data_IF_211205199361
#
_entry.id   IF_211205199361
#
_cell.length_a   1.000
_cell.length_b   1.000
_cell.length_c   1.000
_cell.angle_alpha   90.00
_cell.angle_beta   90.00
_cell.angle_gamma   90.00
#
_symmetry.space_group_name_H-M   'P 1'
#
loop_
_entity.id
_entity.type
_entity.pdbx_description
1 polymer ?
#
# COMPACT_ATOMS: atom_id res chain seq x y z
N UNK A 1 12.12 -25.27 21.16
CA UNK A 1 12.34 -24.13 21.37
C UNK A 1 12.12 -23.82 23.20
N UNK A 2 12.82 -23.21 23.96
CA UNK A 2 12.09 -23.26 25.43
C UNK A 2 10.85 -22.25 25.59
N UNK A 3 9.77 -22.62 26.60
CA UNK A 3 8.80 -22.34 26.35
C UNK A 3 9.14 -20.92 26.58
N UNK A 4 10.39 -20.50 27.62
CA UNK A 4 10.78 -18.91 27.41
C UNK A 4 11.30 -18.17 26.24
N UNK A 5 12.08 -18.85 25.52
CA UNK A 5 11.70 -18.12 24.27
C UNK A 5 10.87 -17.80 23.30
N UNK A 6 9.83 -18.81 23.23
CA UNK A 6 8.58 -18.70 22.96
C UNK A 6 7.74 -17.16 23.29
N UNK A 7 7.59 -17.29 24.92
CA UNK A 7 7.10 -16.59 25.39
C UNK A 7 7.63 -14.95 25.30
N UNK A 8 9.47 -15.02 25.62
CA UNK A 8 9.95 -13.91 25.36
C UNK A 8 9.59 -13.12 23.68
N UNK A 9 9.87 -14.31 22.34
CA UNK A 9 9.67 -14.24 21.18
C UNK A 9 8.37 -13.13 20.92
N UNK A 10 7.09 -13.49 21.55
CA UNK A 10 5.39 -13.30 21.56
C UNK A 10 5.49 -12.07 21.98
N UNK A 11 6.45 -11.74 22.97
CA UNK A 11 6.52 -10.10 23.99
C UNK A 11 6.84 -9.25 23.26
N UNK A 12 8.52 -10.04 22.39
CA UNK A 12 9.14 -8.67 21.38
C UNK A 12 7.96 -8.09 20.12
N UNK A 13 7.35 -9.51 19.66
CA UNK A 13 6.43 -9.03 18.31
C UNK A 13 5.97 -8.21 18.67
N UNK A 14 5.05 -8.38 20.15
CA UNK A 14 3.73 -7.40 20.19
C UNK A 14 4.41 -6.11 20.68
N UNK A 15 5.69 -5.39 21.21
CA UNK A 15 6.20 -4.71 21.50
C UNK A 15 6.51 -3.82 20.17
N UNK A 16 7.30 -4.24 19.44
CA UNK A 16 8.07 -3.82 18.24
C UNK A 16 6.49 -3.37 17.51
N UNK A 17 5.36 -4.20 17.33
CA UNK A 17 3.93 -3.82 16.65
C UNK A 17 3.74 -2.31 17.05
N UNK A 18 3.48 -3.01 19.15
CA UNK A 18 3.10 -1.63 19.26
C UNK A 18 3.83 -0.27 18.97
N UNK A 19 5.55 -0.47 18.89
CA UNK A 19 6.57 1.04 18.83
C UNK A 19 5.83 1.22 17.44
N UNK A 20 5.39 0.48 16.53
CA UNK A 20 5.29 0.99 14.96
C UNK A 20 4.41 1.04 14.50
N UNK A 21 2.99 0.95 15.44
CA UNK A 21 1.71 1.54 15.85
C UNK A 21 1.82 2.81 15.99
N UNK A 22 2.62 3.37 17.45
CA UNK A 22 2.61 4.54 18.61
C UNK A 22 3.34 5.32 17.37
N UNK A 23 4.71 4.97 16.24
CA UNK A 23 4.93 5.98 15.96
C UNK A 23 4.86 5.98 13.93
N UNK A 24 3.09 5.59 13.67
CA UNK A 24 2.68 5.80 12.63
C UNK A 24 3.57 5.22 11.53
N UNK A 25 4.45 4.49 11.96
CA UNK A 25 5.61 3.81 10.91
C UNK A 25 5.04 2.79 9.90
N UNK A 26 3.49 2.12 10.89
CA UNK A 26 3.06 1.40 9.92
C UNK A 26 2.12 1.57 9.10
N UNK A 27 1.63 2.80 8.48
CA UNK A 27 1.16 3.68 7.21
C UNK A 27 2.08 3.56 5.90
N UNK A 28 3.64 2.92 6.28
CA UNK A 28 4.64 1.96 4.61
C UNK A 28 3.55 0.85 4.27
N UNK A 29 2.80 0.51 5.19
CA UNK A 29 2.53 -0.83 4.70
C UNK A 29 1.72 -1.45 4.68
N UNK A 30 0.67 -0.59 5.62
CA UNK A 30 -1.12 -1.26 6.06
C UNK A 30 -1.91 0.02 6.12
N UNK A 31 -3.09 0.24 5.61
CA UNK A 31 -3.92 1.12 5.42
C UNK A 31 -4.44 1.59 6.77
N UNK A 32 -3.99 3.04 6.81
CA UNK A 32 -4.74 3.90 8.30
C UNK A 32 -5.67 3.44 8.96
N UNK A 33 -7.18 3.15 8.30
CA UNK A 33 -7.84 2.59 9.26
C UNK A 33 -7.96 1.00 9.79
N UNK A 34 -6.98 0.72 9.53
CA UNK A 34 -6.37 -0.73 10.43
C UNK A 34 -6.22 -0.16 11.86
N UNK A 35 -5.10 0.94 12.11
CA UNK A 35 -4.82 1.23 13.03
C UNK A 35 -5.79 0.49 14.14
N UNK A 36 -7.12 0.72 14.64
CA UNK A 36 -7.29 0.19 15.67
C UNK A 36 -7.21 -1.73 16.09
N UNK A 37 -7.66 -2.03 14.76
CA UNK A 37 -7.02 -3.37 14.70
C UNK A 37 -5.59 -4.12 14.87
N UNK A 38 -4.38 -2.77 14.59
CA UNK A 38 -3.33 -3.62 15.48
C UNK A 38 -2.83 -3.19 16.48
N UNK A 39 -3.97 -2.11 17.31
CA UNK A 39 -3.49 -1.46 18.62
C UNK A 39 -3.94 -3.13 19.45
N UNK A 40 -4.76 -2.81 18.92
CA UNK A 40 -5.55 -4.18 19.52
C UNK A 40 -4.75 -5.34 19.98
N UNK A 41 -4.52 -6.10 18.74
CA UNK A 41 -3.52 -6.85 18.35
C UNK A 41 -2.37 -6.84 19.27
N UNK A 42 -1.36 -5.50 19.09
CA UNK A 42 -0.60 -5.92 19.56
C UNK A 42 -0.33 -5.74 21.14
N UNK A 43 -1.67 -5.52 21.73
CA UNK A 43 -2.20 -5.69 23.37
C UNK A 43 -2.13 -6.93 23.77
N UNK A 44 -2.95 -7.89 22.68
CA UNK A 44 -3.32 -9.19 23.15
C UNK A 44 -2.36 -9.65 22.69
N UNK A 45 -1.17 -9.70 22.55
CA UNK A 45 0.21 -10.37 22.02
C UNK A 45 1.05 -10.13 23.47
N UNK A 46 1.01 -8.95 24.08
CA UNK A 46 1.50 -8.17 24.59
C UNK A 46 1.15 -9.25 26.31
N UNK A 47 -0.26 -8.62 26.33
CA UNK A 47 -1.39 -9.24 27.37
C UNK A 47 -0.76 -11.39 27.61
N UNK A 48 -0.84 -11.79 26.41
CA UNK A 48 -0.55 -13.18 26.63
C UNK A 48 0.48 -13.65 26.70
N UNK A 49 1.54 -13.07 25.99
CA UNK A 49 2.90 -13.15 26.71
C UNK A 49 3.35 -12.84 28.22
N UNK A 50 2.80 -11.67 28.65
CA UNK A 50 2.95 -11.43 29.94
C UNK A 50 2.31 -12.67 30.90
N UNK A 51 1.39 -13.47 30.52
CA UNK A 51 0.28 -14.16 31.23
C UNK A 51 1.12 -15.25 31.34
N UNK A 52 1.56 -15.48 30.31
CA UNK A 52 2.48 -17.02 29.73
C UNK A 52 3.42 -17.19 30.44
N UNK A 53 4.61 -15.65 30.56
CA UNK A 53 5.79 -15.56 31.95
C UNK A 53 5.41 -16.12 33.11
N UNK A 54 4.88 -14.86 33.35
CA UNK A 54 4.03 -15.19 34.94
C UNK A 54 3.37 -16.17 35.47
N UNK A 55 2.77 -17.28 34.28
CA UNK A 55 2.30 -18.72 34.52
C UNK A 55 3.45 -19.80 34.70
N UNK A 56 4.42 -19.08 33.98
CA UNK A 56 5.56 -20.15 34.30
C UNK A 56 6.64 -19.98 35.13
N UNK A 57 6.49 -18.82 35.78
CA UNK A 57 7.41 -18.13 36.77
C UNK A 57 6.18 -18.76 38.13
N UNK A 58 4.86 -18.69 38.41
CA UNK A 58 4.34 -19.13 39.17
C UNK A 58 4.60 -20.57 39.85
N UNK A 59 4.07 -21.22 38.40
CA UNK A 59 4.50 -22.63 38.40
C UNK A 59 5.88 -23.16 38.78
N UNK A 60 6.68 -22.32 39.11
CA UNK A 60 8.35 -22.97 39.10
C UNK A 60 8.57 -23.81 38.26
N UNK A 61 10.55 -24.13 38.60
CA UNK A 61 10.83 -25.63 38.07
C UNK A 61 10.40 -26.60 38.74
N UNK A 62 8.94 -26.72 39.24
CA UNK A 62 8.45 -27.63 40.06
C UNK A 62 7.38 -28.37 39.23
N UNK A 63 8.20 -29.36 37.51
CA UNK A 63 7.56 -30.48 37.97
C UNK A 63 7.98 -31.23 36.57
N UNK A 64 8.99 -32.02 36.30
CA UNK A 64 9.32 -32.98 35.52
C UNK A 64 8.82 -34.09 35.83
N UNK A 65 7.27 -34.27 35.49
CA UNK A 65 7.04 -36.00 35.23
C UNK A 65 7.53 -36.77 33.74
N UNK A 66 8.44 -37.22 33.19
CA UNK A 66 8.82 -38.37 32.85
C UNK A 66 7.12 -38.76 31.97
N UNK A 67 6.59 -38.65 30.69
CA UNK A 67 5.33 -38.96 30.35
C UNK A 67 5.96 -39.10 28.71
N UNK A 68 6.20 -40.26 28.21
CA UNK A 68 6.91 -40.54 26.97
C UNK A 68 5.08 -40.56 26.05
N UNK A 69 5.27 -39.83 24.68
CA UNK A 69 3.80 -39.00 24.17
C UNK A 69 3.79 -38.06 22.95
N UNK A 70 4.92 -38.60 22.32
CA UNK A 70 4.87 -37.39 20.73
C UNK A 70 5.04 -36.25 20.85
N UNK A 71 6.05 -35.88 20.97
CA UNK A 71 6.79 -34.84 20.88
C UNK A 71 6.80 -34.48 19.28
N UNK A 72 5.38 -33.60 18.84
CA UNK A 72 5.32 -33.15 17.12
C UNK A 72 6.55 -31.57 17.41
N UNK A 73 7.30 -32.41 16.31
CA UNK A 73 8.58 -31.77 15.81
C UNK A 73 8.32 -29.86 16.08
N UNK A 74 8.87 -29.18 17.29
CA UNK A 74 9.21 -27.22 17.57
C UNK A 74 10.01 -26.80 16.87
N UNK A 75 10.97 -27.83 15.62
CA UNK A 75 11.96 -27.65 14.68
C UNK A 75 12.08 -25.79 14.07
N UNK A 76 10.41 -25.85 13.51
CA UNK A 76 10.44 -25.10 12.26
C UNK A 76 10.35 -23.74 13.37
N UNK A 77 10.10 -23.65 14.31
CA UNK A 77 9.81 -21.87 15.01
C UNK A 77 10.68 -21.12 15.40
N UNK A 78 11.87 -21.30 14.82
CA UNK A 78 13.55 -21.17 15.24
C UNK A 78 13.29 -20.41 13.67
N UNK A 79 13.38 -20.65 12.30
CA UNK A 79 13.28 -19.89 11.52
C UNK A 79 12.70 -18.49 11.66
N UNK A 80 11.60 -18.71 12.27
CA UNK A 80 10.56 -17.18 12.54
C UNK A 80 11.71 -16.52 13.53
N UNK A 81 12.60 -16.46 14.04
CA UNK A 81 13.75 -15.65 14.55
C UNK A 81 14.02 -14.90 13.79
N UNK A 82 14.57 -16.10 12.49
CA UNK A 82 15.13 -14.89 11.42
C UNK A 82 14.84 -13.86 10.09
N UNK A 83 13.65 -14.28 10.09
CA UNK A 83 12.61 -12.87 9.70
C UNK A 83 12.65 -11.52 10.72
N UNK A 84 11.75 -11.87 12.00
CA UNK A 84 11.79 -10.90 13.16
C UNK A 84 12.95 -10.22 13.05
N UNK A 85 14.05 -10.94 13.31
CA UNK A 85 15.41 -10.01 13.39
C UNK A 85 15.79 -9.37 12.25
N UNK A 86 15.35 -9.74 11.13
CA UNK A 86 15.59 -9.17 9.65
C UNK A 86 15.15 -7.81 9.92
N UNK A 87 13.25 -8.43 9.80
CA UNK A 87 12.24 -6.67 10.10
C UNK A 87 12.43 -5.88 11.14
N UNK A 88 13.37 -6.56 12.59
CA UNK A 88 13.55 -5.09 13.96
C UNK A 88 14.62 -4.46 12.98
N UNK A 89 15.97 -5.33 12.32
CA UNK A 89 17.39 -4.51 12.31
C UNK A 89 16.69 -4.04 10.73
N UNK A 90 16.61 -4.26 9.82
CA UNK A 90 16.43 -4.21 8.39
C UNK A 90 14.57 -3.45 8.40
N UNK A 91 14.45 -1.86 8.55
CA UNK A 91 13.64 -1.30 8.49
C UNK A 91 13.23 -1.18 6.79
N UNK A 92 12.20 -1.99 6.35
CA UNK A 92 12.12 -1.64 4.61
C UNK A 92 12.07 0.11 4.16
N UNK A 93 12.34 0.34 3.38
CA UNK A 93 11.75 1.81 3.13
C UNK A 93 10.36 1.58 2.60
N UNK A 94 9.62 2.55 2.39
CA UNK A 94 8.13 2.42 1.51
C UNK A 94 8.12 2.01 0.20
N UNK A 95 7.00 0.97 -0.16
CA UNK A 95 7.39 0.06 -1.45
C UNK A 95 7.44 0.74 -2.19
N UNK A 96 8.35 0.64 -3.19
CA UNK A 96 9.41 1.33 -4.36
C UNK A 96 7.56 0.75 -5.50
N UNK A 97 7.76 1.43 -6.49
CA UNK A 97 6.83 1.91 -6.86
C UNK A 97 6.88 0.31 -8.11
N UNK A 98 8.18 -0.11 -8.34
CA UNK A 98 8.89 -1.53 -9.07
C UNK A 98 8.02 -2.41 -8.42
N UNK A 99 8.01 -2.57 -7.15
CA UNK A 99 7.39 -3.31 -6.21
C UNK A 99 5.83 -3.93 -6.37
N UNK A 100 5.15 -2.61 -6.45
CA UNK A 100 3.97 -2.91 -6.79
C UNK A 100 3.31 -2.72 -8.20
N UNK A 101 4.42 -3.56 -9.37
CA UNK A 101 3.79 -3.88 -10.37
C UNK A 101 2.46 -5.23 -9.87
N UNK A 102 0.83 -4.91 -10.74
CA UNK A 102 0.43 -5.69 -10.48
C UNK A 102 0.39 -6.86 -10.91
N UNK A 103 -0.01 -8.46 -10.03
CA UNK A 103 -0.07 -9.67 -10.59
C UNK A 103 -1.25 -10.59 -10.50
N UNK A 104 -2.72 -10.04 -10.32
CA UNK A 104 -3.45 -10.26 -10.55
C UNK A 104 -4.27 -9.83 -11.82
N UNK A 105 -5.27 -11.02 -12.42
CA UNK A 105 -5.68 -11.09 -13.72
C UNK A 105 -7.57 -10.37 -13.38
N UNK A 106 -7.55 -9.67 -13.95
CA UNK A 106 -9.11 -8.82 -14.31
C UNK A 106 -9.76 -9.07 -14.74
N UNK A 107 -11.32 -9.35 -14.40
CA UNK A 107 -12.77 -9.10 -15.22
C UNK A 107 -13.05 -8.34 -15.97
N UNK A 108 -13.90 -8.63 -17.10
CA UNK A 108 -14.12 -7.53 -18.21
C UNK A 108 -14.80 -6.45 -17.31
N UNK A 109 -14.74 -5.00 -16.96
CA UNK A 109 -15.30 -4.01 -16.62
C UNK A 109 -16.72 -3.52 -17.80
N UNK A 110 -16.69 -3.74 -18.59
CA UNK A 110 -18.06 -3.25 -19.58
C UNK A 110 -18.90 -3.58 -19.12
N UNK A 111 -19.45 -4.33 -18.45
CA UNK A 111 -21.15 -5.07 -18.05
C UNK A 111 -21.15 -3.72 -16.45
N UNK A 112 -19.76 -3.30 -15.80
CA UNK A 112 -19.94 -2.78 -14.94
C UNK A 112 -19.75 -1.43 -14.33
N UNK A 113 -20.10 -0.29 -16.03
CA UNK A 113 -20.26 0.87 -16.13
C UNK A 113 -21.94 1.30 -15.21
N UNK A 114 -21.35 2.39 -14.16
CA UNK A 114 -22.66 2.96 -13.87
C UNK A 114 -22.20 4.63 -13.65
N UNK A 115 -23.50 5.49 -13.55
CA UNK A 115 -23.04 6.93 -13.62
C UNK A 115 -22.38 6.94 -12.56
N UNK A 116 -21.14 7.86 -12.47
CA UNK A 116 -20.26 8.37 -11.53
C UNK A 116 -21.30 10.18 -11.05
N UNK A 117 -20.93 10.86 -10.04
CA UNK A 117 -21.49 11.62 -9.51
C UNK A 117 -20.54 12.78 -10.27
N UNK A 118 -20.92 13.60 -10.68
CA UNK A 118 -20.44 15.22 -11.28
C UNK A 118 -19.39 15.64 -10.52
N UNK A 119 -18.13 15.67 -11.02
CA UNK A 119 -17.43 16.81 -10.41
C UNK A 119 -17.24 17.75 -10.02
N UNK A 120 -16.58 18.31 -8.74
CA UNK A 120 -17.13 19.65 -8.36
C UNK A 120 -17.34 21.03 -9.57
N UNK A 121 -17.87 21.87 -8.86
CA UNK A 121 -18.09 22.83 -9.93
C UNK A 121 -16.70 23.53 -9.87
N UNK A 122 -15.56 23.27 -9.72
CA UNK A 122 -14.13 23.92 -9.67
C UNK A 122 -13.63 24.07 -10.98
N UNK A 123 -12.66 24.99 -11.10
CA UNK A 123 -12.24 25.17 -13.07
C UNK A 123 -11.51 23.81 -13.16
N UNK A 124 -10.27 23.13 -12.11
CA UNK A 124 -10.29 22.04 -12.37
C UNK A 124 -9.86 21.39 -11.18
N UNK A 125 -10.66 20.98 -10.37
CA UNK A 125 -11.24 20.44 -9.24
C UNK A 125 -9.87 18.97 -9.11
N UNK A 126 -9.00 18.93 -7.68
CA UNK A 126 -8.51 18.06 -7.25
C UNK A 126 -9.05 16.15 -7.62
N UNK A 127 -8.73 15.21 -7.78
CA UNK A 127 -8.94 13.97 -7.72
C UNK A 127 -7.91 13.11 -7.85
N UNK A 128 -7.88 12.19 -7.44
CA UNK A 128 -6.72 11.25 -7.26
C UNK A 128 -6.51 10.21 -8.58
N UNK A 129 -5.42 9.83 -8.72
CA UNK A 129 -5.05 8.85 -10.15
C UNK A 129 -5.54 7.99 -9.86
N UNK A 130 -6.20 6.93 -8.59
CA UNK A 130 -7.01 5.83 -8.62
C UNK A 130 -8.41 6.13 -9.26
N UNK A 131 -8.91 6.74 -8.37
CA UNK A 131 -10.45 7.29 -9.16
C UNK A 131 -10.39 8.12 -10.51
N UNK A 132 -9.21 8.84 -11.26
CA UNK A 132 -9.08 9.04 -12.15
C UNK A 132 -9.47 7.54 -13.18
N UNK A 133 -8.73 6.59 -12.91
CA UNK A 133 -8.63 5.38 -13.66
C UNK A 133 -9.83 4.87 -13.33
N UNK A 134 -10.88 4.71 -12.41
CA UNK A 134 -11.74 4.17 -12.38
C UNK A 134 -13.02 4.94 -13.23
N UNK A 135 -13.00 5.70 -12.76
CA UNK A 135 -13.84 6.91 -13.82
C UNK A 135 -13.73 6.49 -15.39
N UNK A 136 -12.52 6.33 -15.93
CA UNK A 136 -12.55 6.08 -17.15
C UNK A 136 -12.87 4.90 -17.37
N UNK A 137 -12.55 3.52 -16.57
CA UNK A 137 -13.22 2.72 -17.29
C UNK A 137 -14.83 1.99 -16.86
N UNK A 138 -14.75 2.96 -16.05
CA UNK A 138 -16.35 2.72 -15.20
C UNK A 138 -17.23 3.82 -15.25
N UNK A 139 -17.58 4.94 -15.59
CA UNK A 139 -18.07 6.24 -15.69
C UNK A 139 -19.11 5.81 -16.69
N UNK A 140 -20.38 5.78 -16.52
CA UNK A 140 -21.05 5.57 -18.00
C UNK A 140 -21.87 7.21 -18.08
N UNK A 141 -21.71 8.09 -17.18
CA UNK A 141 -21.97 9.12 -17.71
C UNK A 141 -21.04 10.62 -18.17
N UNK A 142 -20.28 9.87 -18.39
CA UNK A 142 -18.98 10.32 -19.33
C UNK A 142 -18.79 11.96 -18.18
N UNK A 143 -18.28 12.02 -17.19
CA UNK A 143 -18.11 13.12 -15.90
C UNK A 143 -16.80 13.86 -16.31
N UNK A 144 -16.01 13.28 -17.14
CA UNK A 144 -14.48 13.66 -17.12
C UNK A 144 -14.24 13.98 -18.47
N UNK A 145 -15.41 13.99 -19.28
CA UNK A 145 -15.29 14.80 -20.89
C UNK A 145 -15.05 16.32 -20.84
N UNK A 146 -14.40 16.43 -21.36
CA UNK A 146 -13.51 18.09 -21.57
C UNK A 146 -13.56 18.65 -20.06
N UNK A 147 -13.63 18.05 -18.98
CA UNK A 147 -13.08 18.46 -17.43
C UNK A 147 -11.42 18.78 -17.99
N UNK A 148 -11.16 19.96 -17.41
CA UNK A 148 -9.79 20.20 -16.47
C UNK A 148 -9.75 19.55 -15.36
N UNK A 149 -9.00 18.52 -15.14
CA UNK A 149 -8.27 18.54 -13.70
C UNK A 149 -7.90 18.58 -13.23
N UNK A 150 -7.04 18.21 -11.27
CA UNK A 150 -5.76 18.00 -10.85
C UNK A 150 -5.52 16.63 -10.58
N UNK A 151 -4.12 16.40 -10.82
CA UNK A 151 -3.93 15.23 -10.73
C UNK A 151 -2.49 15.15 -9.98
N UNK A 152 -2.35 14.52 -8.60
CA UNK A 152 -0.92 14.68 -8.08
C UNK A 152 -0.91 13.03 -8.27
N UNK A 153 0.74 12.88 -8.77
CA UNK A 153 1.34 11.49 -9.22
C UNK A 153 3.01 11.81 -8.62
N UNK A 154 3.90 10.86 -9.04
CA UNK A 154 5.41 11.02 -9.27
C UNK A 154 5.53 10.11 -10.76
N UNK A 155 6.53 10.86 -11.36
CA UNK A 155 7.22 10.41 -12.27
C UNK A 155 7.66 8.15 -12.57
N UNK A 156 6.90 8.23 -13.60
CA UNK A 156 7.29 6.66 -13.35
C UNK A 156 7.75 6.41 -14.61
N UNK A 157 8.83 5.77 -15.09
CA UNK A 157 9.25 5.38 -16.77
C UNK A 157 9.63 4.31 -17.14
N UNK A 158 9.00 3.86 -17.87
CA UNK A 158 8.99 2.60 -18.74
C UNK A 158 8.84 2.18 -20.07
N UNK A 159 9.96 1.46 -20.72
CA UNK A 159 10.13 1.41 -22.20
C UNK A 159 10.49 2.61 -23.04
N UNK A 160 11.12 3.68 -22.23
CA UNK A 160 11.42 5.19 -22.50
C UNK A 160 10.57 6.09 -22.77
N UNK A 161 9.15 5.71 -21.77
CA UNK A 161 7.96 6.68 -21.80
C UNK A 161 8.18 7.14 -20.37
N UNK A 162 7.25 8.10 -19.94
CA UNK A 162 7.27 8.63 -18.98
C UNK A 162 6.05 8.67 -18.67
N UNK A 163 5.10 7.80 -17.64
CA UNK A 163 3.76 7.92 -16.75
C UNK A 163 3.72 8.83 -15.59
N UNK A 164 2.51 9.60 -15.08
CA UNK A 164 2.22 9.59 -13.91
C UNK A 164 1.81 8.18 -13.28
N UNK A 165 2.59 8.22 -12.08
CA UNK A 165 2.19 7.00 -11.01
C UNK A 165 1.62 7.76 -9.85
N UNK A 166 0.98 6.65 -9.21
CA UNK A 166 -0.04 6.42 -7.27
C UNK A 166 0.65 4.92 -7.34
N UNK A 167 0.89 4.74 -6.00
CA UNK A 167 0.78 3.28 -5.37
C UNK A 167 -0.07 3.40 -4.64
N UNK A 168 -1.39 2.47 -4.68
CA UNK A 168 -3.14 2.32 -4.14
C UNK A 168 -2.47 1.00 -3.14
N UNK A 169 -3.01 1.16 -2.30
CA UNK A 169 -2.90 -0.08 -1.03
C UNK A 169 -4.22 0.18 -0.31
N UNK A 170 -5.28 -1.32 -0.98
CA UNK A 170 -6.51 -1.81 -0.67
C UNK A 170 -6.46 -2.18 0.96
N UNK A 171 -5.83 -2.97 1.97
CA UNK A 171 -5.05 -3.19 3.21
C UNK A 171 -3.98 -3.51 3.16
N UNK A 172 -2.99 -4.08 2.42
CA UNK A 172 -1.29 -4.14 3.23
C UNK A 172 -0.42 -3.94 1.55
N UNK A 173 0.50 -3.63 2.22
CA UNK A 173 1.38 -4.02 1.46
C UNK A 173 1.43 -5.09 -0.03
N UNK A 174 1.12 -6.08 0.30
CA UNK A 174 1.01 -7.17 -0.59
C UNK A 174 0.03 -7.19 -1.57
N UNK A 175 -0.94 -6.59 -1.34
CA UNK A 175 -2.03 -5.65 -2.19
C UNK A 175 -1.80 -4.48 -3.20
N UNK A 176 -0.57 -4.18 -2.60
CA UNK A 176 0.27 -2.83 -3.11
C UNK A 176 -0.24 -2.65 -4.73
N UNK A 177 -0.42 -1.95 -5.40
CA UNK A 177 -0.65 -1.74 -7.18
C UNK A 177 -0.36 -0.47 -7.68
N UNK A 178 0.15 -0.45 -8.79
CA UNK A 178 0.64 0.86 -9.36
C UNK A 178 -0.46 1.26 -10.03
N UNK A 179 -1.08 2.59 -9.92
CA UNK A 179 -1.98 3.21 -10.68
C UNK A 179 -1.26 3.75 -11.33
N UNK A 180 -1.20 3.95 -13.16
CA UNK A 180 0.28 4.39 -13.76
C UNK A 180 -1.37 5.23 -15.22
N UNK A 181 -0.92 6.90 -15.67
CA UNK A 181 -1.57 7.21 -16.83
C UNK A 181 -0.19 7.40 -17.29
N UNK A 182 -0.84 7.23 -18.73
CA UNK A 182 0.15 8.16 -19.95
C UNK A 182 0.49 9.44 -19.76
N UNK A 183 1.28 10.31 -19.96
CA UNK A 183 1.22 11.73 -20.05
C UNK A 183 1.45 11.88 -21.48
N UNK A 184 0.33 12.69 -21.95
CA UNK A 184 0.41 13.71 -23.41
C UNK A 184 0.77 15.03 -23.17
N UNK A 185 0.46 15.63 -24.51
CA UNK A 185 0.00 17.27 -24.44
C UNK A 185 0.94 17.93 -24.70
N UNK A 186 1.40 19.03 -24.29
CA UNK A 186 1.97 20.23 -23.77
C UNK A 186 3.49 20.23 -23.12
N UNK A 187 3.12 19.57 -21.81
CA UNK A 187 3.67 20.00 -21.04
C UNK A 187 4.51 18.04 -20.26
N UNK A 188 4.39 17.21 -21.82
CA UNK A 188 4.69 15.68 -21.53
C UNK A 188 6.30 15.79 -21.77
N UNK A 189 7.23 17.26 -22.45
CA UNK A 189 8.29 16.83 -22.48
C UNK A 189 9.40 17.20 -21.18
N UNK A 190 8.29 18.10 -20.77
CA UNK A 190 8.68 18.97 -19.02
C UNK A 190 9.08 17.72 -18.15
N UNK A 191 7.70 17.22 -18.31
CA UNK A 191 7.46 15.70 -17.13
C UNK A 191 8.67 14.99 -17.12
N UNK A 192 8.83 14.32 -18.93
CA UNK A 192 9.64 13.53 -19.40
C UNK A 192 11.60 14.16 -18.79
N UNK A 193 11.12 15.26 -18.06
CA UNK A 193 12.73 15.98 -18.09
C UNK A 193 12.93 15.61 -16.59
N UNK A 194 12.05 15.53 -15.56
CA UNK A 194 11.79 15.13 -14.12
C UNK A 194 12.75 13.69 -14.11
N UNK A 195 13.96 13.38 -12.83
CA UNK A 195 14.03 12.20 -12.96
C UNK A 195 12.67 11.46 -12.30
N UNK A 196 13.06 10.21 -12.71
CA UNK A 196 12.40 9.22 -11.56
C UNK A 196 12.10 9.57 -10.20
N UNK A 197 10.38 9.08 -9.59
CA UNK A 197 9.82 9.11 -8.14
C UNK A 197 10.06 10.94 -8.44
N UNK A 198 9.98 11.64 -9.14
CA UNK A 198 9.61 13.34 -9.02
C UNK A 198 8.20 13.61 -8.84
N UNK A 199 7.77 14.18 -7.48
CA UNK A 199 6.13 14.47 -7.51
C UNK A 199 6.13 15.50 -8.42
N UNK A 200 4.67 15.68 -8.57
CA UNK A 200 4.08 16.43 -9.37
C UNK A 200 2.70 16.81 -9.21
N UNK A 201 1.93 17.81 -9.15
CA UNK A 201 1.11 18.43 -9.55
C UNK A 201 0.99 18.62 -11.11
N UNK A 202 0.06 17.92 -11.79
CA UNK A 202 -0.61 18.67 -12.62
C UNK A 202 -2.19 18.79 -13.21
N UNK A 203 -2.17 19.90 -14.37
CA UNK A 203 -4.18 20.37 -14.75
C UNK A 203 -3.48 19.59 -16.07
N UNK A 204 -4.61 18.30 -16.39
CA UNK A 204 -5.02 17.69 -17.60
C UNK A 204 -6.44 17.39 -17.68
N UNK A 205 -6.49 17.15 -18.87
CA UNK A 205 -7.73 16.76 -19.72
C UNK A 205 -7.90 15.16 -19.67
N UNK A 206 -8.44 14.34 -19.90
CA UNK A 206 -8.57 12.95 -20.49
C UNK A 206 -9.43 12.90 -21.78
N UNK A 207 -8.91 12.49 -22.88
CA UNK A 207 -9.52 12.63 -24.40
C UNK A 207 -10.79 11.69 -23.96
N UNK A 208 -11.47 11.70 -24.33
CA UNK A 208 -13.11 11.41 -24.81
C UNK A 208 -12.90 9.75 -25.19
N UNK A 209 -14.00 8.74 -24.92
CA UNK A 209 -13.48 7.26 -25.70
C UNK A 209 -12.56 6.77 -25.40
N UNK A 210 -11.77 7.19 -24.40
CA UNK A 210 -10.73 5.45 -23.82
C UNK A 210 -11.61 4.59 -22.72
N UNK A 211 -11.29 3.24 -23.33
CA UNK A 211 -11.56 2.52 -22.06
C UNK A 211 -10.14 2.08 -21.73
N UNK A 212 -10.33 1.76 -20.42
CA UNK A 212 -9.29 1.36 -19.65
C UNK A 212 -9.43 0.33 -18.93
N UNK A 213 -8.29 -1.11 -18.63
CA UNK A 213 -8.10 -2.16 -18.37
C UNK A 213 -6.77 -2.33 -18.14
N UNK A 214 -6.90 -3.40 -16.91
CA UNK A 214 -5.46 -3.09 -16.14
C UNK A 214 -4.97 -4.16 -17.55
N UNK A 215 -5.05 -5.42 -18.60
CA UNK A 215 -4.52 -5.37 -19.75
C UNK A 215 -4.50 -4.71 -21.05
N UNK A 216 -5.02 -3.67 -20.95
CA UNK A 216 -5.32 -3.09 -22.16
C UNK A 216 -4.51 -1.92 -22.28
N UNK A 217 -4.83 -1.27 -23.02
CA UNK A 217 -3.83 -0.41 -23.51
C UNK A 217 -3.78 0.93 -22.45
N UNK A 218 -2.72 1.58 -21.36
CA UNK A 218 -2.42 2.64 -20.86
C UNK A 218 -3.07 3.72 -20.87
N UNK A 219 -4.19 3.77 -20.42
CA UNK A 219 -4.94 4.98 -20.66
C UNK A 219 -3.89 6.77 -20.35
N UNK A 220 -4.65 7.30 -21.57
CA UNK A 220 -3.87 8.34 -21.62
C UNK A 220 -4.70 9.98 -21.11
N UNK A 221 -3.81 10.87 -20.57
CA UNK A 221 -4.20 11.73 -19.77
C UNK A 221 -2.96 13.16 -20.98
N UNK A 222 -3.92 14.36 -21.40
CA UNK A 222 -3.25 15.76 -22.04
C UNK A 222 -3.13 16.74 -20.93
N UNK A 223 -1.61 16.69 -21.07
CA UNK A 223 -1.44 17.58 -19.51
C UNK A 223 -0.77 19.04 -20.01
N UNK A 224 -1.28 19.80 -19.72
CA UNK A 224 -1.08 21.17 -20.19
C UNK A 224 -0.11 22.06 -19.05
N UNK A 225 -0.13 21.58 -18.25
CA UNK A 225 0.55 22.05 -16.52
C UNK A 225 1.12 21.34 -15.43
N UNK A 226 2.88 21.49 -15.66
CA UNK A 226 3.10 20.44 -13.95
C UNK A 226 4.07 21.85 -13.33
N UNK A 227 3.55 20.99 -11.95
CA UNK A 227 4.20 21.64 -11.10
C UNK A 227 4.92 20.96 -10.16
N UNK A 228 6.43 20.97 -9.78
CA UNK A 228 6.61 19.92 -8.53
C UNK A 228 6.52 20.42 -7.22
N UNK A 229 6.00 19.39 -6.53
CA UNK A 229 6.01 19.60 -5.18
C UNK A 229 6.77 18.44 -4.38
N UNK A 230 6.58 18.76 -3.03
CA UNK A 230 6.90 17.96 -1.75
C UNK A 230 6.52 16.51 -1.90
N UNK A 231 7.08 15.15 -1.78
CA UNK A 231 6.53 14.33 -1.34
C UNK A 231 4.87 14.38 -0.45
N UNK A 232 3.46 14.30 -0.60
CA UNK A 232 2.43 14.34 0.18
C UNK A 232 2.66 13.71 1.45
N UNK A 233 1.81 13.96 2.16
CA UNK A 233 1.71 13.15 3.96
C UNK A 233 1.53 11.72 3.57
N UNK A 234 0.52 11.36 2.90
CA UNK A 234 0.24 10.37 2.34
C UNK A 234 0.99 9.72 0.84
N UNK A 235 2.67 8.68 1.23
CA UNK A 235 2.69 8.18 0.02
C UNK A 235 1.52 7.04 -0.78
N UNK A 236 0.52 6.90 -0.22
CA UNK A 236 -0.20 5.90 -1.10
C UNK A 236 -1.72 6.74 -0.80
N UNK A 237 -2.43 6.03 -1.96
CA UNK A 237 -4.23 6.42 -2.15
C UNK A 237 -4.48 4.82 -1.22
N UNK A 238 -5.55 4.94 -1.00
CA UNK A 238 -6.37 4.28 -0.01
C UNK A 238 -7.44 3.85 -0.60
#
# INVERSE_FOLDING_TARGET
MSRETENVLLLLVGMATGIITITGTYTRYVKPSLLPWLAVSAILLIVLALISIVRDIRRGAADAPHDDGHAHRASAAWLLVVPIAVIGFIVPPAIAPEAATPSVTEVSSEVQRRPFPALPAERAPAISLPELLVRIARDSANTLDGRLITVTGFTFKEDGRTDLARVVIICCAADASLARIRVSGPAAQQIAAYPENTWLRVEAEVPSGQTFSRNGPIAVMEVFSATRIEPPANLYEY
#
